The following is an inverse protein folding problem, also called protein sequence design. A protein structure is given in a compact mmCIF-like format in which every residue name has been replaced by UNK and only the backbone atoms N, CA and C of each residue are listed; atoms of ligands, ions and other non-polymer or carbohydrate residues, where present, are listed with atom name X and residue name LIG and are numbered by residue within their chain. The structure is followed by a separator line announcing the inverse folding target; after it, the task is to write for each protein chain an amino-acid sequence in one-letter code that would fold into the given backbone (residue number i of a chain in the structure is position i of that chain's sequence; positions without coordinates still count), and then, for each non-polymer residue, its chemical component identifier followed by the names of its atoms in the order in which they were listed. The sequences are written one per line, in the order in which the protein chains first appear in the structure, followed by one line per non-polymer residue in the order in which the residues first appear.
data_IF_366265377921
#
_entry.id   IF_366265377921
#
_cell.length_a   1.000
_cell.length_b   1.000
_cell.length_c   1.000
_cell.angle_alpha   90.00
_cell.angle_beta   90.00
_cell.angle_gamma   90.00
#
_symmetry.space_group_name_H-M   'P 1'
#
loop_
_entity.id
_entity.type
_entity.pdbx_description
1 polymer ?
#
# COMPACT_ATOMS: atom_id res chain seq x y z
N UNK A 1 17.15 6.82 -42.61
CA UNK A 1 18.72 5.86 -42.25
C UNK A 1 19.59 6.55 -41.78
N UNK A 2 19.75 6.06 -40.05
CA UNK A 2 19.79 6.45 -38.80
C UNK A 2 21.06 6.46 -38.66
N UNK A 3 22.19 7.23 -38.56
CA UNK A 3 23.41 7.16 -38.40
C UNK A 3 23.36 6.61 -36.47
N UNK A 4 24.37 5.70 -36.52
CA UNK A 4 25.11 5.06 -35.11
C UNK A 4 26.34 5.09 -35.48
N UNK A 5 26.93 6.13 -34.52
CA UNK A 5 28.20 6.12 -34.25
C UNK A 5 29.22 6.28 -35.64
N UNK A 6 29.67 5.20 -36.17
CA UNK A 6 30.34 5.30 -37.45
C UNK A 6 29.69 4.29 -38.26
N UNK A 7 27.98 3.75 -37.56
CA UNK A 7 27.52 2.57 -38.60
C UNK A 7 26.28 3.67 -39.08
N UNK A 8 25.82 2.71 -40.12
CA UNK A 8 24.53 3.04 -40.22
C UNK A 8 23.12 2.12 -40.27
N UNK A 9 22.12 2.56 -39.79
CA UNK A 9 21.00 2.24 -39.23
C UNK A 9 19.56 2.26 -40.67
N UNK A 10 19.63 0.87 -41.33
CA UNK A 10 19.33 0.71 -42.28
C UNK A 10 17.77 -0.04 -42.26
N UNK A 11 16.62 0.07 -42.38
CA UNK A 11 15.06 -0.56 -42.04
C UNK A 11 14.13 -0.47 -43.42
N UNK A 12 14.22 -1.54 -43.67
CA UNK A 12 13.06 -1.94 -44.44
C UNK A 12 11.34 -2.41 -43.77
N UNK A 13 10.59 -2.77 -44.52
CA UNK A 13 9.13 -3.13 -43.76
C UNK A 13 9.48 -3.77 -42.76
N UNK A 14 10.36 -5.28 -42.96
CA UNK A 14 10.22 -6.05 -42.48
C UNK A 14 12.06 -6.41 -41.57
N UNK A 15 12.77 -5.30 -41.72
CA UNK A 15 14.10 -5.32 -40.96
C UNK A 15 14.81 -4.49 -40.85
N UNK A 16 15.73 -4.39 -40.11
CA UNK A 16 16.40 -3.26 -39.26
C UNK A 16 18.18 -4.09 -39.59
N UNK A 17 19.08 -3.31 -40.13
CA UNK A 17 20.14 -3.80 -40.65
C UNK A 17 21.46 -2.86 -39.91
N UNK A 18 22.68 -3.25 -39.68
CA UNK A 18 23.87 -2.32 -39.00
C UNK A 18 24.78 -2.25 -39.93
N UNK A 19 25.46 -1.43 -40.66
CA UNK A 19 26.62 -1.38 -41.66
C UNK A 19 27.42 -0.44 -41.73
N UNK A 20 28.65 -1.21 -41.39
CA UNK A 20 30.21 -0.25 -41.11
C UNK A 20 30.16 1.07 -42.00
N UNK A 21 30.02 0.38 -44.19
CA UNK A 21 29.90 0.86 -44.54
C UNK A 21 28.85 0.97 -45.72
N UNK A 22 28.55 1.46 -47.33
CA UNK A 22 27.41 0.76 -47.90
C UNK A 22 27.61 -0.68 -48.11
N UNK A 23 28.59 -1.10 -47.94
CA UNK A 23 29.33 -2.97 -48.60
C UNK A 23 29.60 -3.94 -47.47
N UNK A 24 29.27 -3.28 -46.52
CA UNK A 24 29.72 -4.45 -45.19
C UNK A 24 28.61 -4.76 -44.23
N UNK A 25 27.73 -5.44 -44.08
CA UNK A 25 26.96 -5.55 -42.85
C UNK A 25 27.37 -6.34 -41.84
N UNK A 26 27.84 -6.03 -40.62
CA UNK A 26 28.02 -6.16 -39.52
C UNK A 26 27.18 -7.34 -38.34
N UNK A 27 25.79 -7.03 -38.87
CA UNK A 27 24.72 -8.12 -38.55
C UNK A 27 23.87 -8.52 -38.98
N UNK A 28 23.37 -9.65 -38.62
CA UNK A 28 22.07 -10.30 -39.05
C UNK A 28 20.72 -9.36 -39.33
N UNK A 29 20.05 -9.98 -40.23
CA UNK A 29 18.76 -9.31 -40.51
C UNK A 29 17.99 -9.52 -39.59
N UNK A 30 17.57 -8.26 -38.65
CA UNK A 30 17.06 -8.24 -37.25
C UNK A 30 15.21 -7.92 -37.96
N UNK A 31 14.40 -8.96 -37.38
CA UNK A 31 13.08 -9.12 -37.52
C UNK A 31 11.76 -8.48 -36.44
N UNK A 32 12.86 -8.25 -35.64
CA UNK A 32 12.00 -8.21 -34.33
C UNK A 32 12.21 -6.50 -34.03
N UNK A 33 11.56 -6.39 -32.75
CA UNK A 33 11.94 -4.85 -32.03
C UNK A 33 13.37 -4.58 -32.16
N UNK A 34 13.66 -3.40 -32.44
CA UNK A 34 15.11 -3.15 -32.43
C UNK A 34 14.94 -1.63 -31.56
N UNK A 35 15.83 -0.64 -30.61
CA UNK A 35 15.74 0.24 -29.39
C UNK A 35 17.33 0.71 -29.82
N UNK A 36 17.85 2.06 -30.11
CA UNK A 36 18.60 2.21 -29.97
C UNK A 36 18.72 3.85 -29.10
N UNK A 37 19.82 4.10 -28.60
CA UNK A 37 20.49 5.53 -28.40
C UNK A 37 21.63 5.76 -28.56
N UNK A 38 22.46 6.81 -28.40
CA UNK A 38 23.85 7.39 -28.78
C UNK A 38 24.60 6.33 -28.30
N UNK A 39 24.42 5.90 -27.78
CA UNK A 39 25.92 4.67 -27.04
C UNK A 39 25.77 3.21 -27.61
N UNK A 40 24.38 3.00 -27.79
CA UNK A 40 24.33 1.34 -27.74
C UNK A 40 22.90 1.07 -29.19
N UNK A 41 23.13 0.29 -29.82
CA UNK A 41 21.57 -0.61 -30.30
C UNK A 41 21.53 -1.78 -29.69
N UNK A 42 20.60 -2.10 -29.89
CA UNK A 42 19.64 -3.48 -29.21
C UNK A 42 18.47 -3.89 -29.95
N UNK A 43 18.48 -5.42 -30.55
CA UNK A 43 17.89 -5.88 -31.30
C UNK A 43 17.32 -7.41 -30.51
N UNK A 44 16.31 -7.54 -30.57
CA UNK A 44 15.43 -8.39 -30.09
C UNK A 44 15.83 -9.78 -31.00
N UNK A 45 15.89 -10.73 -30.80
CA UNK A 45 16.10 -11.94 -32.16
C UNK A 45 15.39 -13.37 -31.26
N UNK A 46 14.47 -14.14 -31.87
CA UNK A 46 14.12 -15.34 -31.64
C UNK A 46 15.02 -16.13 -31.66
N UNK A 47 14.76 -17.13 -30.40
CA UNK A 47 15.92 -18.35 -30.53
C UNK A 47 14.89 -19.49 -30.15
N UNK A 48 15.33 -20.79 -30.34
CA UNK A 48 14.95 -22.24 -30.07
C UNK A 48 14.02 -21.75 -28.27
N UNK A 49 15.14 -21.11 -27.68
CA UNK A 49 15.12 -21.34 -26.41
C UNK A 49 13.83 -20.00 -25.95
N UNK A 50 13.51 -19.12 -26.79
CA UNK A 50 12.64 -17.68 -26.63
C UNK A 50 13.17 -16.85 -26.96
N UNK A 51 13.86 -15.81 -26.93
CA UNK A 51 14.41 -14.77 -27.41
C UNK A 51 15.89 -14.32 -26.47
N UNK A 52 16.93 -13.96 -27.65
CA UNK A 52 17.70 -12.98 -27.02
C UNK A 52 17.82 -11.39 -27.44
N UNK A 53 18.77 -10.60 -27.08
CA UNK A 53 19.15 -9.53 -27.34
C UNK A 53 20.62 -9.60 -27.72
N UNK A 54 20.48 -9.18 -29.10
CA UNK A 54 21.71 -8.54 -29.50
C UNK A 54 21.89 -7.16 -28.87
N UNK A 55 22.95 -6.60 -28.58
CA UNK A 55 23.85 -5.37 -27.85
C UNK A 55 24.82 -4.67 -28.81
N UNK A 56 25.31 -3.82 -29.35
CA UNK A 56 26.40 -3.41 -30.30
C UNK A 56 26.33 -1.94 -29.72
N UNK A 57 27.82 -1.80 -29.80
CA UNK A 57 28.19 -0.30 -28.98
C UNK A 57 28.56 0.27 -30.38
N UNK A 58 28.56 1.48 -30.67
CA UNK A 58 29.53 2.34 -31.28
C UNK A 58 30.72 2.38 -31.93
N UNK A 59 31.42 0.89 -31.71
CA UNK A 59 32.71 0.55 -31.94
C UNK A 59 32.44 -0.88 -32.74
N UNK A 60 31.27 -1.33 -33.10
CA UNK A 60 30.78 -2.34 -33.49
C UNK A 60 31.36 -3.49 -32.17
N UNK A 61 31.36 -3.53 -31.02
CA UNK A 61 31.24 -5.05 -30.34
C UNK A 61 30.10 -5.26 -30.05
N UNK A 62 29.72 -6.71 -29.91
CA UNK A 62 28.42 -7.41 -29.79
C UNK A 62 28.54 -8.69 -28.38
N UNK A 63 27.76 -7.96 -27.59
CA UNK A 63 26.95 -9.23 -26.45
C UNK A 63 25.89 -9.37 -27.00
N UNK A 64 25.56 -10.58 -25.97
CA UNK A 64 24.40 -11.25 -26.18
C UNK A 64 23.73 -11.26 -24.33
N UNK A 65 22.59 -11.09 -24.82
CA UNK A 65 21.20 -11.45 -22.95
C UNK A 65 20.18 -11.55 -23.10
N UNK A 66 19.90 -12.16 -21.89
CA UNK A 66 18.35 -12.22 -22.05
C UNK A 66 17.37 -11.49 -21.59
N UNK A 67 18.04 -10.63 -21.15
CA UNK A 67 17.31 -8.84 -20.76
C UNK A 67 18.30 -8.23 -20.43
N UNK A 68 17.72 -6.67 -20.78
CA UNK A 68 18.19 -5.35 -20.65
C UNK A 68 17.81 -4.38 -20.42
N UNK A 69 18.63 -3.36 -19.83
CA UNK A 69 18.04 -1.95 -19.21
C UNK A 69 18.88 -1.00 -19.46
N UNK A 70 18.41 -0.06 -20.69
CA UNK A 70 19.36 1.02 -20.55
C UNK A 70 19.84 2.13 -20.08
N UNK A 71 20.51 2.53 -18.97
CA UNK A 71 20.37 4.08 -18.26
C UNK A 71 21.49 4.81 -19.01
N UNK A 72 21.54 6.26 -18.41
CA UNK A 72 21.89 7.04 -19.26
C UNK A 72 23.40 7.11 -19.74
N UNK A 73 24.42 6.09 -19.38
CA UNK A 73 25.82 5.91 -19.96
C UNK A 73 26.02 4.58 -19.60
N UNK A 74 25.16 3.68 -19.37
CA UNK A 74 25.45 2.37 -19.19
C UNK A 74 24.17 1.59 -19.73
N UNK A 75 24.48 0.06 -19.57
CA UNK A 75 24.06 -0.91 -19.86
C UNK A 75 23.33 -2.03 -18.76
N UNK A 76 22.28 -2.21 -18.42
CA UNK A 76 22.70 -3.15 -17.27
C UNK A 76 22.33 -4.84 -18.19
N UNK A 77 23.03 -5.69 -18.51
CA UNK A 77 22.97 -7.10 -18.98
C UNK A 77 22.40 -7.97 -18.48
N UNK A 78 21.40 -9.16 -18.45
CA UNK A 78 21.33 -10.16 -17.99
C UNK A 78 22.01 -11.42 -18.87
N UNK A 79 23.18 -12.14 -18.06
CA UNK A 79 23.77 -12.96 -18.91
C UNK A 79 23.66 -14.54 -18.09
N UNK A 80 22.97 -15.32 -18.57
CA UNK A 80 22.75 -16.52 -17.81
C UNK A 80 22.13 -16.60 -16.80
N UNK A 81 21.18 -15.95 -16.68
CA UNK A 81 20.12 -15.07 -15.29
C UNK A 81 20.93 -14.54 -14.20
N UNK A 82 21.58 -14.01 -14.78
CA UNK A 82 22.57 -13.26 -13.86
C UNK A 82 22.50 -11.47 -14.01
N UNK A 83 22.40 -10.57 -13.75
CA UNK A 83 22.59 -8.75 -13.96
C UNK A 83 23.94 -8.73 -13.79
N UNK A 84 24.74 -8.22 -14.80
CA UNK A 84 26.06 -6.90 -14.60
C UNK A 84 25.61 -5.53 -15.12
N UNK A 85 27.11 -4.72 -15.27
CA UNK A 85 26.62 -3.33 -15.64
C UNK A 85 27.63 -3.34 -16.38
N UNK A 86 27.46 -2.98 -17.64
CA UNK A 86 28.67 -2.63 -18.91
C UNK A 86 28.70 -0.76 -18.79
N UNK A 87 29.97 -0.52 -19.24
CA UNK A 87 29.98 0.73 -20.14
C UNK A 87 29.95 0.86 -21.40
N UNK A 88 29.63 2.32 -21.87
CA UNK A 88 29.85 2.33 -23.19
C UNK A 88 30.67 1.33 -24.44
N UNK A 89 31.84 1.04 -23.65
CA UNK A 89 32.21 -0.14 -24.74
C UNK A 89 31.87 -1.37 -24.75
N UNK A 90 31.02 -1.45 -23.95
CA UNK A 90 30.36 -3.00 -23.40
C UNK A 90 31.90 -3.67 -22.34
N UNK A 91 32.51 -3.02 -21.68
CA UNK A 91 33.64 -3.36 -20.25
C UNK A 91 32.87 -3.59 -19.33
N UNK A 92 33.02 -4.50 -19.17
CA UNK A 92 31.88 -5.01 -17.42
C UNK A 92 32.85 -4.27 -16.58
N UNK A 93 31.95 -3.49 -15.68
CA UNK A 93 31.80 -2.51 -14.57
C UNK A 93 31.79 -3.35 -13.36
N UNK A 94 30.30 -3.88 -13.44
CA UNK A 94 30.33 -5.00 -12.78
C UNK A 94 29.87 -6.34 -13.01
N UNK A 95 30.42 -7.28 -12.46
CA UNK A 95 30.41 -9.21 -13.49
C UNK A 95 28.68 -9.26 -13.49
N UNK A 96 28.49 -10.09 -14.35
CA UNK A 96 26.96 -10.71 -14.24
C UNK A 96 26.89 -11.52 -13.49
N UNK A 97 26.55 -11.61 -11.78
CA UNK A 97 26.71 -12.13 -10.75
C UNK A 97 25.54 -12.33 -10.03
N UNK A 98 24.88 -11.10 -9.89
CA UNK A 98 23.27 -11.05 -9.58
C UNK A 98 22.31 -11.80 -10.01
N UNK A 99 21.25 -11.77 -9.27
CA UNK A 99 20.42 -12.54 -9.76
C UNK A 99 19.11 -11.32 -9.61
N UNK A 100 19.59 -9.91 -9.27
CA UNK A 100 19.13 -8.22 -9.09
C UNK A 100 19.99 -7.33 -8.97
N UNK A 101 20.03 -6.40 -10.09
CA UNK A 101 20.93 -4.81 -10.00
C UNK A 101 19.35 -3.73 -9.97
N UNK A 102 19.55 -3.27 -8.74
CA UNK A 102 18.64 -1.69 -8.91
C UNK A 102 19.64 -0.85 -8.37
N UNK A 103 19.60 0.67 -9.39
CA UNK A 103 20.47 1.97 -9.10
C UNK A 103 20.12 2.40 -8.62
N UNK A 104 20.93 3.34 -7.17
CA UNK A 104 20.73 3.87 -6.47
C UNK A 104 21.34 5.29 -6.36
N UNK A 105 21.39 6.27 -7.00
CA UNK A 105 22.48 7.30 -7.08
C UNK A 105 24.09 6.74 -7.23
N UNK A 106 24.88 6.69 -6.92
CA UNK A 106 26.40 6.36 -7.21
C UNK A 106 26.26 4.81 -6.29
N UNK A 107 25.53 3.83 -6.29
CA UNK A 107 25.28 2.74 -5.70
C UNK A 107 24.12 1.83 -6.27
N UNK A 108 24.21 0.76 -6.11
CA UNK A 108 23.63 -0.82 -6.77
C UNK A 108 22.98 -1.55 -5.22
N UNK A 109 21.76 -1.49 -5.22
CA UNK A 109 21.27 -2.53 -4.23
C UNK A 109 21.36 -3.84 -5.60
N UNK A 110 21.78 -4.68 -5.03
CA UNK A 110 22.13 -6.50 -5.72
C UNK A 110 21.40 -7.49 -4.82
N UNK A 111 20.97 -8.29 -5.54
CA UNK A 111 20.49 -9.69 -4.91
C UNK A 111 21.79 -10.66 -5.35
N UNK A 112 21.89 -11.47 -4.54
CA UNK A 112 23.38 -12.38 -4.24
C UNK A 112 23.15 -13.68 -3.58
N UNK A 113 22.71 -14.79 -4.35
CA UNK A 113 22.31 -16.03 -3.44
C UNK A 113 21.32 -15.78 -2.47
N UNK A 114 19.89 -15.20 -3.21
CA UNK A 114 19.18 -15.12 -2.23
C UNK A 114 19.09 -13.71 -1.56
N UNK A 115 20.02 -13.16 -1.32
CA UNK A 115 19.63 -11.89 -0.11
C UNK A 115 20.49 -10.80 -0.90
N UNK A 116 20.04 -9.72 -0.08
CA UNK A 116 19.96 -8.44 -0.55
C UNK A 116 21.39 -7.74 -0.16
N UNK A 117 22.47 -6.74 -0.89
CA UNK A 117 22.70 -5.94 0.01
C UNK A 117 23.54 -5.14 -1.38
N UNK A 118 24.37 -4.01 -1.23
CA UNK A 118 24.63 -2.84 -1.35
C UNK A 118 25.86 -2.85 -1.73
N UNK A 119 26.69 -2.35 -3.35
CA UNK A 119 27.58 -2.44 -3.53
C UNK A 119 27.89 -1.11 -4.50
N UNK A 120 28.81 -0.27 -4.37
CA UNK A 120 29.92 1.28 -5.31
C UNK A 120 29.53 0.67 -6.37
N UNK A 121 29.78 1.44 -6.91
CA UNK A 121 30.36 1.65 -8.33
C UNK A 121 31.92 0.92 -9.18
N UNK A 122 32.48 0.30 -7.87
CA UNK A 122 33.64 -0.96 -8.27
C UNK A 122 33.93 -1.41 -8.32
N UNK A 123 31.91 -2.33 -7.54
CA UNK A 123 31.86 -3.55 -7.43
C UNK A 123 32.28 -3.88 -5.90
N UNK A 124 32.43 -2.75 -4.82
CA UNK A 124 33.24 -3.05 -3.65
C UNK A 124 31.87 -3.26 -2.50
N UNK A 125 31.63 -4.29 -1.79
CA UNK A 125 30.49 -4.10 -0.74
C UNK A 125 30.93 -3.00 0.33
N UNK A 126 28.95 -2.56 -0.16
CA UNK A 126 29.27 -1.21 1.16
C UNK A 126 28.13 -1.58 1.82
N UNK A 127 26.61 -2.61 1.80
CA UNK A 127 26.87 -3.64 3.24
C UNK A 127 26.77 -4.97 2.37
N UNK A 128 26.87 -5.80 2.88
CA UNK A 128 27.18 -7.25 2.27
C UNK A 128 25.91 -7.96 2.49
N UNK A 129 25.59 -8.82 1.35
CA UNK A 129 24.41 -9.23 0.57
C UNK A 129 23.90 -10.73 2.40
N UNK A 130 23.08 -9.83 3.32
CA UNK A 130 22.63 -10.52 4.28
C UNK A 130 21.47 -10.47 4.60
N UNK A 131 20.59 -9.51 3.86
CA UNK A 131 19.15 -9.03 4.08
C UNK A 131 18.29 -10.07 3.42
N UNK A 132 16.71 -9.65 3.51
CA UNK A 132 15.40 -10.17 3.04
C UNK A 132 15.06 -9.08 1.72
N UNK A 133 15.68 -7.97 2.54
CA UNK A 133 14.52 -6.75 1.51
C UNK A 133 16.01 -5.58 2.00
N UNK A 134 15.64 -4.57 0.86
CA UNK A 134 16.79 -3.38 1.32
C UNK A 134 15.86 -2.81 0.63
N UNK A 135 15.43 -1.66 0.85
CA UNK A 135 14.83 -0.13 0.27
C UNK A 135 15.25 0.85 0.93
N UNK A 136 15.63 1.93 -0.22
CA UNK A 136 16.49 2.94 -0.51
C UNK A 136 15.70 4.29 0.09
N UNK A 137 16.03 4.91 0.75
CA UNK A 137 15.68 5.76 1.63
C UNK A 137 15.98 7.22 0.70
N UNK A 138 17.81 7.47 0.62
CA UNK A 138 18.00 8.20 -0.35
C UNK A 138 18.94 7.32 -1.10
N UNK A 139 19.77 8.89 -1.87
CA UNK A 139 21.32 8.28 -2.50
C UNK A 139 22.28 7.36 -1.77
N UNK A 140 22.11 7.35 -0.27
CA UNK A 140 23.39 6.92 1.09
C UNK A 140 22.98 5.60 1.54
N UNK A 141 21.36 6.50 2.13
CA UNK A 141 20.44 5.48 3.59
C UNK A 141 19.72 4.35 3.08
N UNK A 142 20.20 3.40 3.45
CA UNK A 142 19.06 1.98 3.25
C UNK A 142 17.98 1.65 4.60
N UNK A 143 16.95 1.33 4.39
CA UNK A 143 15.93 0.70 4.98
C UNK A 143 16.45 -0.68 4.99
N UNK A 144 16.70 -1.86 5.72
CA UNK A 144 17.69 -3.05 6.00
C UNK A 144 16.24 -4.05 6.81
N UNK A 145 16.01 -5.19 5.84
CA UNK A 145 14.85 -6.47 6.83
C UNK A 145 15.97 -7.22 6.64
N UNK A 146 16.37 -7.96 8.05
CA UNK A 146 17.01 -8.91 8.24
C UNK A 146 16.03 -10.50 8.11
N UNK A 147 16.75 -11.67 8.33
CA UNK A 147 16.27 -12.95 8.29
C UNK A 147 14.89 -13.19 9.05
N UNK A 148 14.90 -12.04 10.02
CA UNK A 148 14.23 -12.43 11.14
C UNK A 148 12.87 -10.95 11.07
N UNK A 149 13.09 -10.58 10.43
CA UNK A 149 11.90 -9.08 9.53
C UNK A 149 12.56 -8.02 11.08
N UNK A 150 13.21 -7.97 11.37
CA UNK A 150 13.98 -7.06 12.05
C UNK A 150 14.56 -6.01 11.14
N UNK A 151 13.64 -4.59 11.28
CA UNK A 151 13.76 -3.95 10.61
C UNK A 151 15.11 -2.72 11.02
N UNK A 152 15.74 -2.04 9.95
CA UNK A 152 16.95 -1.05 10.44
C UNK A 152 17.40 -0.10 9.40
N UNK A 153 18.29 1.27 9.51
CA UNK A 153 18.93 1.90 8.86
C UNK A 153 20.15 1.68 9.25
N UNK A 154 20.61 1.90 7.21
CA UNK A 154 22.32 1.76 7.11
C UNK A 154 22.78 2.69 6.52
N UNK A 155 23.63 3.21 6.37
CA UNK A 155 24.66 3.80 4.89
C UNK A 155 25.98 3.12 4.49
N UNK A 156 25.53 1.53 5.48
CA UNK A 156 26.91 0.93 5.16
C UNK A 156 28.39 1.33 6.11
N UNK A 157 28.39 2.54 6.53
CA UNK A 157 29.49 3.24 7.10
C UNK A 157 29.93 3.05 8.78
N UNK A 158 28.22 3.37 9.75
CA UNK A 158 28.30 2.78 10.80
C UNK A 158 28.51 1.67 10.92
N UNK A 159 29.64 1.35 11.77
CA UNK A 159 29.91 -0.36 12.51
C UNK A 159 29.03 0.07 14.20
N UNK A 160 27.81 0.10 13.38
CA UNK A 160 26.91 -0.54 14.69
C UNK A 160 25.84 -1.71 14.70
N UNK A 161 26.19 -2.85 14.50
CA UNK A 161 25.59 -3.85 14.51
C UNK A 161 24.63 -3.81 15.88
N UNK A 162 24.25 -3.02 16.13
CA UNK A 162 22.34 -2.93 17.20
C UNK A 162 21.07 -3.23 16.57
N UNK A 163 20.49 -3.89 17.04
CA UNK A 163 18.98 -4.23 16.89
C UNK A 163 18.67 -2.72 17.08
N UNK A 164 18.73 -1.55 15.81
CA UNK A 164 18.24 -0.45 16.44
C UNK A 164 17.02 -0.68 15.43
N UNK A 165 15.43 -0.53 16.42
CA UNK A 165 14.26 -0.09 16.01
C UNK A 165 13.89 1.50 15.49
N UNK A 166 13.98 1.66 14.29
CA UNK A 166 13.39 2.74 13.56
C UNK A 166 12.05 2.68 13.56
N UNK A 167 11.24 3.80 13.94
CA UNK A 167 10.01 4.26 13.98
C UNK A 167 9.62 5.27 13.38
N UNK A 168 9.12 5.96 12.25
CA UNK A 168 8.95 7.20 12.17
C UNK A 168 7.77 7.18 12.02
N UNK A 169 7.94 9.05 12.59
CA UNK A 169 6.45 9.65 12.85
C UNK A 169 6.51 11.10 12.31
N UNK A 170 6.18 11.34 11.16
CA UNK A 170 6.01 12.52 10.30
C UNK A 170 7.48 13.07 9.91
N UNK A 171 8.35 14.42 11.04
CA UNK A 171 9.66 14.32 10.57
C UNK A 171 10.84 13.82 11.09
N UNK A 172 9.85 12.72 12.23
CA UNK A 172 11.31 12.12 12.77
C UNK A 172 11.42 11.06 13.27
N UNK A 173 11.93 10.48 13.73
CA UNK A 173 12.37 8.61 13.78
C UNK A 173 12.79 8.53 15.84
N UNK A 174 12.63 7.21 15.80
CA UNK A 174 12.75 6.80 17.10
C UNK A 174 13.91 5.86 16.73
N UNK A 175 15.25 6.25 17.59
CA UNK A 175 16.02 5.12 17.35
C UNK A 175 16.25 4.37 18.89
N UNK A 176 15.97 2.96 18.46
CA UNK A 176 16.10 2.47 20.15
C UNK A 176 16.71 1.22 20.05
N UNK A 177 18.08 0.90 21.21
CA UNK A 177 18.76 -0.29 21.50
C UNK A 177 18.00 -1.38 22.10
N UNK A 178 18.84 -2.43 22.24
CA UNK A 178 18.28 -3.76 22.45
C UNK A 178 18.25 -3.77 23.79
N UNK A 179 18.60 -2.62 24.82
CA UNK A 179 18.72 -2.48 25.97
C UNK A 179 17.15 -1.39 26.46
N UNK A 180 16.38 -1.08 25.76
CA UNK A 180 15.66 -0.48 25.82
C UNK A 180 15.57 1.30 26.24
N UNK A 181 16.73 1.57 25.53
CA UNK A 181 17.37 2.84 25.69
C UNK A 181 16.67 3.32 23.76
N UNK A 182 16.57 4.47 24.01
CA UNK A 182 15.76 5.08 23.11
C UNK A 182 16.74 6.51 22.71
N UNK A 183 16.88 7.20 21.16
CA UNK A 183 16.51 8.74 21.23
C UNK A 183 15.93 9.04 20.25
N UNK A 184 15.51 10.25 19.61
CA UNK A 184 14.58 10.94 18.73
C UNK A 184 16.36 11.24 17.70
N UNK A 185 15.64 10.78 16.36
CA UNK A 185 16.24 11.36 15.09
C UNK A 185 15.79 12.29 14.10
N UNK A 186 16.50 12.72 13.18
CA UNK A 186 15.66 13.36 12.01
C UNK A 186 15.63 12.30 10.84
N UNK A 187 14.85 12.82 9.74
CA UNK A 187 15.16 11.74 8.42
C UNK A 187 16.02 11.13 7.96
N UNK A 188 16.80 11.67 8.76
CA UNK A 188 18.47 11.51 8.38
C UNK A 188 19.39 10.63 8.83
N UNK A 189 18.80 10.71 10.15
CA UNK A 189 19.42 9.60 10.88
C UNK A 189 20.20 10.46 12.21
N UNK A 190 20.64 11.95 11.82
CA UNK A 190 20.89 12.85 12.78
C UNK A 190 20.01 12.34 14.34
N UNK A 191 21.03 12.38 15.41
CA UNK A 191 20.44 12.55 16.81
C UNK A 191 19.58 13.89 17.10
N UNK A 192 18.45 14.11 17.29
CA UNK A 192 17.81 15.46 17.98
C UNK A 192 18.34 15.32 19.65
N UNK A 193 17.70 13.98 20.04
CA UNK A 193 17.83 14.06 21.32
C UNK A 193 19.07 12.90 21.54
N UNK A 194 19.57 13.30 23.18
CA UNK A 194 20.31 12.11 23.79
C UNK A 194 19.78 10.75 23.99
N UNK A 195 20.03 9.61 24.25
CA UNK A 195 19.99 8.16 24.43
C UNK A 195 19.16 8.37 25.78
N UNK A 196 17.99 7.94 26.02
CA UNK A 196 17.05 7.18 27.31
C UNK A 196 16.28 6.41 27.56
N UNK A 197 16.80 6.16 29.03
CA UNK A 197 15.67 4.77 29.21
C UNK A 197 14.40 4.84 28.78
N UNK A 198 13.65 4.19 28.17
CA UNK A 198 12.36 3.89 27.40
C UNK A 198 12.04 3.10 26.53
N UNK A 199 11.22 2.07 26.55
CA UNK A 199 10.61 1.02 25.53
C UNK A 199 9.72 1.94 24.59
N UNK A 200 9.41 2.32 23.31
CA UNK A 200 8.19 2.83 23.03
C UNK A 200 7.58 2.03 22.94
N UNK A 201 5.92 2.78 23.06
CA UNK A 201 4.63 2.60 23.43
C UNK A 201 3.34 2.41 21.96
N UNK A 202 3.36 3.86 21.68
CA UNK A 202 3.13 4.33 20.65
C UNK A 202 3.18 5.77 20.01
N UNK A 203 2.54 6.50 19.57
CA UNK A 203 2.73 7.59 19.32
C UNK A 203 1.50 8.50 18.35
N UNK A 204 1.54 9.67 18.34
CA UNK A 204 0.08 10.72 17.82
C UNK A 204 0.49 11.84 17.58
N UNK A 205 -0.59 12.77 17.06
CA UNK A 205 -0.71 14.26 16.58
C UNK A 205 0.42 15.07 17.38
N UNK A 206 0.76 14.41 18.69
CA UNK A 206 1.49 15.55 19.58
C UNK A 206 2.64 15.05 20.19
N UNK A 207 2.90 14.27 19.96
CA UNK A 207 4.16 13.58 20.11
C UNK A 207 4.67 11.76 20.45
N UNK A 208 5.14 10.99 20.75
CA UNK A 208 5.62 9.81 21.18
C UNK A 208 5.49 9.29 23.15
N UNK A 209 4.96 8.72 22.78
CA UNK A 209 5.02 7.74 24.32
C UNK A 209 5.74 6.69 24.68
N UNK A 210 6.52 7.14 25.75
CA UNK A 210 7.51 6.15 26.02
C UNK A 210 6.79 5.08 27.35
N UNK A 211 7.14 4.00 27.85
CA UNK A 211 7.19 3.02 29.26
C UNK A 211 8.66 2.75 29.46
N UNK A 212 8.52 3.14 30.47
CA UNK A 212 9.67 2.41 31.75
C UNK A 212 9.26 1.15 32.55
N UNK A 213 10.25 0.90 33.24
CA UNK A 213 9.69 -0.04 34.25
C UNK A 213 8.87 0.84 35.72
N UNK A 214 8.47 1.63 35.66
CA UNK A 214 7.76 2.61 36.70
C UNK A 214 6.69 3.64 36.14
N UNK A 215 6.93 4.10 34.96
CA UNK A 215 5.91 4.88 34.24
C UNK A 215 5.89 5.32 32.96
N UNK A 216 4.66 5.88 32.65
CA UNK A 216 4.59 6.04 31.26
C UNK A 216 4.97 7.61 30.84
N UNK A 217 5.72 7.78 29.67
CA UNK A 217 5.75 9.84 29.87
C UNK A 217 5.90 10.04 28.34
N UNK A 218 5.88 11.03 27.84
CA UNK A 218 5.44 11.72 26.16
C UNK A 218 6.30 12.52 26.13
N UNK A 219 7.38 12.10 24.99
CA UNK A 219 7.70 13.90 24.64
C UNK A 219 7.35 14.15 23.04
N UNK A 220 7.55 15.45 22.93
CA UNK A 220 7.17 16.14 21.48
C UNK A 220 8.01 15.79 20.96
N UNK A 221 8.10 16.04 19.71
CA UNK A 221 9.02 16.24 18.26
C UNK A 221 10.38 16.73 19.12
N UNK A 222 10.26 17.58 19.70
CA UNK A 222 11.59 18.35 19.93
C UNK A 222 12.52 17.66 20.91
N UNK A 223 12.12 16.64 21.70
CA UNK A 223 12.29 15.87 22.46
C UNK A 223 11.99 16.09 24.32
N UNK A 224 11.60 17.36 24.24
CA UNK A 224 10.42 17.93 25.66
C UNK A 224 9.47 17.21 26.50
N UNK A 225 9.93 16.14 27.51
CA UNK A 225 8.81 15.37 28.32
C UNK A 225 7.77 16.64 27.99
N UNK A 226 6.15 16.16 27.67
CA UNK A 226 5.41 16.83 27.73
C UNK A 226 5.01 16.38 29.32
N UNK A 227 4.15 15.04 29.47
CA UNK A 227 4.18 14.22 30.85
C UNK A 227 4.88 13.60 31.20
N UNK A 228 4.61 12.99 32.50
CA UNK A 228 5.27 11.66 32.86
C UNK A 228 4.21 10.99 34.39
N UNK A 229 3.57 9.90 33.87
CA UNK A 229 2.44 9.02 34.90
C UNK A 229 3.40 8.17 35.39
N UNK A 230 2.56 7.91 36.59
CA UNK A 230 3.06 6.80 37.54
C UNK A 230 1.99 5.75 38.19
N UNK A 231 1.61 4.29 37.87
CA UNK A 231 1.06 3.26 38.64
C UNK A 231 -0.14 3.33 37.23
N UNK A 232 -0.08 3.79 36.19
CA UNK A 232 -0.86 3.22 35.46
C UNK A 232 -0.27 1.82 34.69
N UNK A 233 -1.42 0.87 34.15
CA UNK A 233 -1.03 -0.22 33.64
C UNK A 233 -1.07 -0.25 32.00
N UNK A 234 -1.84 0.58 30.94
CA UNK A 234 -1.25 0.94 30.19
C UNK A 234 -1.64 2.48 29.21
N UNK A 235 -1.09 2.73 28.16
CA UNK A 235 -1.42 3.84 27.43
C UNK A 235 -2.10 3.88 26.33
N UNK A 236 -2.99 4.39 25.56
CA UNK A 236 -2.77 4.02 24.04
C UNK A 236 -3.44 5.64 23.92
N UNK A 237 -2.57 6.13 22.73
CA UNK A 237 -3.08 7.47 21.67
C UNK A 237 -4.37 7.05 21.33
N UNK A 238 -5.00 8.58 21.05
CA UNK A 238 -5.89 8.60 20.34
C UNK A 238 -5.60 9.75 18.97
N UNK A 239 -6.09 10.03 17.98
CA UNK A 239 -5.87 10.92 17.16
C UNK A 239 -6.00 12.31 17.55
N UNK A 240 -7.12 12.32 18.54
CA UNK A 240 -7.69 14.01 19.22
C UNK A 240 -6.44 13.87 20.79
N UNK A 241 -6.35 14.78 21.42
CA UNK A 241 -5.56 15.04 22.65
C UNK A 241 -6.08 14.19 24.11
N UNK A 242 -6.94 13.17 23.80
CA UNK A 242 -7.45 13.02 24.78
C UNK A 242 -6.72 11.46 24.35
N UNK A 243 -6.04 10.94 25.40
CA UNK A 243 -4.84 9.32 26.03
C UNK A 243 -5.94 8.55 26.16
N UNK A 244 -6.05 7.39 26.25
CA UNK A 244 -6.67 6.19 26.82
C UNK A 244 -5.98 5.61 28.04
N UNK A 245 -5.99 5.31 28.83
CA UNK A 245 -5.04 5.23 30.24
C UNK A 245 -6.10 4.08 30.73
N UNK A 246 -5.07 2.84 31.00
CA UNK A 246 -6.02 1.60 31.93
C UNK A 246 -5.11 1.33 33.58
N UNK A 247 -5.54 1.82 34.67
CA UNK A 247 -5.39 1.60 35.83
C UNK A 247 -6.50 0.52 36.70
N UNK A 248 -5.71 -0.46 37.52
CA UNK A 248 -6.38 -1.22 38.43
C UNK A 248 -7.58 -1.63 37.25
N UNK A 249 -7.29 -2.53 36.15
CA UNK A 249 -7.85 -3.27 35.43
C UNK A 249 -9.15 -2.04 34.31
N UNK A 250 -9.48 -0.94 34.99
CA UNK A 250 -10.58 -0.05 34.20
C UNK A 250 -9.35 0.64 33.90
N UNK A 251 -10.37 1.62 32.25
CA UNK A 251 -10.20 2.41 31.66
C UNK A 251 -10.82 3.75 31.63
N UNK A 252 -9.73 5.02 31.38
CA UNK A 252 -10.58 6.53 31.21
C UNK A 252 -9.67 6.94 30.67
N UNK A 253 -9.41 8.57 30.47
CA UNK A 253 -8.66 9.34 29.60
C UNK A 253 -8.11 10.36 30.34
N UNK A 254 -7.36 10.83 29.75
CA UNK A 254 -6.03 12.26 30.50
C UNK A 254 -5.80 12.55 29.21
N UNK A 255 -5.59 14.40 29.23
CA UNK A 255 -5.02 14.96 28.34
C UNK A 255 -3.80 14.94 27.69
N UNK A 256 -3.31 15.94 26.64
CA UNK A 256 -1.95 16.01 26.46
C UNK A 256 -0.80 16.48 27.51
N UNK A 257 -1.69 17.14 28.54
CA UNK A 257 -0.86 17.83 30.42
C UNK A 257 -0.82 16.63 31.40
N UNK A 258 -1.27 15.15 31.07
CA UNK A 258 -1.55 14.11 32.03
C UNK A 258 -2.41 14.22 32.87
N UNK A 259 -3.29 15.51 32.63
CA UNK A 259 -4.57 15.50 33.46
C UNK A 259 -5.63 14.73 33.05
N UNK A 260 -5.99 13.82 34.33
CA UNK A 260 -7.26 12.85 34.19
C UNK A 260 -8.50 13.60 33.61
N UNK A 261 -9.13 13.40 33.01
CA UNK A 261 -10.24 14.22 32.01
C UNK A 261 -11.73 13.34 32.69
N UNK A 262 -11.21 11.74 32.34
CA UNK A 262 -12.27 11.03 32.99
C UNK A 262 -11.99 10.01 32.95
N UNK A 263 -12.73 9.36 34.05
CA UNK A 263 -12.06 8.69 35.40
C UNK A 263 -12.20 7.21 34.78
N UNK A 264 -11.09 6.40 35.58
CA UNK A 264 -10.97 5.12 35.45
C UNK A 264 -12.21 3.83 35.56
N UNK A 265 -13.16 4.06 35.21
CA UNK A 265 -14.39 3.19 35.79
C UNK A 265 -15.13 2.13 34.07
N UNK A 266 -14.43 2.66 33.05
CA UNK A 266 -14.95 1.37 32.04
C UNK A 266 -13.98 0.13 32.27
N UNK A 267 -14.95 -0.76 31.84
CA UNK A 267 -14.06 -1.99 31.82
C UNK A 267 -13.09 -2.34 30.06
N UNK A 268 -13.49 -1.54 29.19
CA UNK A 268 -13.02 -0.85 28.10
C UNK A 268 -13.32 -0.18 27.30
N UNK A 269 -12.56 0.82 26.88
CA UNK A 269 -12.81 1.91 25.58
C UNK A 269 -11.69 1.87 24.20
N UNK A 270 -12.72 2.47 23.50
CA UNK A 270 -11.75 2.93 21.94
C UNK A 270 -11.25 4.41 22.07
N UNK A 271 -9.98 4.68 21.15
CA UNK A 271 -9.52 5.84 21.32
C UNK A 271 -10.78 6.99 20.95
N UNK A 272 -10.44 7.98 21.05
CA UNK A 272 -11.64 9.20 20.67
C UNK A 272 -10.84 9.35 19.12
N UNK A 273 -12.16 9.37 18.27
CA UNK A 273 -12.61 9.76 17.00
C UNK A 273 -13.93 10.44 17.03
N UNK A 274 -13.70 11.62 16.16
CA UNK A 274 -14.84 12.66 15.80
C UNK A 274 -15.34 13.03 17.16
N UNK A 275 -14.64 13.25 18.43
CA UNK A 275 -15.68 13.80 19.35
C UNK A 275 -16.58 12.81 19.99
N UNK A 276 -16.24 10.91 19.54
CA UNK A 276 -16.81 10.21 20.15
C UNK A 276 -15.56 8.86 20.83
N UNK A 277 -16.09 8.53 21.88
CA UNK A 277 -15.18 6.87 22.15
C UNK A 277 -16.17 5.95 22.53
N UNK A 278 -16.09 4.92 21.97
CA UNK A 278 -16.71 3.31 22.33
C UNK A 278 -16.45 3.42 23.33
N UNK A 279 -16.94 2.87 24.86
CA UNK A 279 -16.57 2.48 26.29
C UNK A 279 -17.57 1.51 26.51
N UNK A 280 -17.31 0.48 27.46
CA UNK A 280 -17.72 -0.63 27.42
C UNK A 280 -17.96 -0.64 29.36
N UNK A 281 -19.35 -1.13 29.65
CA UNK A 281 -19.89 -1.45 31.00
C UNK A 281 -20.52 -2.48 30.83
N UNK A 282 -20.13 -3.73 31.83
CA UNK A 282 -20.50 -5.09 32.17
C UNK A 282 -20.79 -5.67 31.12
N UNK A 283 -20.09 -5.69 30.04
CA UNK A 283 -19.79 -6.38 29.21
C UNK A 283 -20.93 -5.64 27.75
N UNK A 284 -21.46 -3.98 27.83
CA UNK A 284 -22.13 -3.52 27.23
C UNK A 284 -21.19 -2.54 26.33
N UNK A 285 -21.56 -1.61 24.98
CA UNK A 285 -20.67 -0.92 24.63
C UNK A 285 -21.74 0.09 24.32
N UNK A 286 -21.41 1.32 24.78
CA UNK A 286 -22.05 2.44 24.24
C UNK A 286 -20.78 3.42 23.79
N UNK A 287 -21.63 5.10 23.76
CA UNK A 287 -20.51 5.85 23.36
C UNK A 287 -20.92 7.04 24.41
N UNK A 288 -19.76 7.74 24.51
CA UNK A 288 -19.60 9.15 25.13
C UNK A 288 -19.05 10.19 24.17
N UNK A 289 -19.28 11.07 24.70
CA UNK A 289 -18.57 12.72 24.12
C UNK A 289 -16.97 13.22 24.85
N UNK A 290 -16.38 14.06 24.90
CA UNK A 290 -15.56 14.79 25.41
C UNK A 290 -15.62 14.76 27.05
N UNK A 291 -17.11 15.02 27.02
CA UNK A 291 -17.56 15.77 28.52
C UNK A 291 -18.01 14.52 29.46
N UNK A 292 -17.64 13.71 29.03
CA UNK A 292 -18.21 12.13 29.84
C UNK A 292 -19.81 11.76 29.48
N UNK A 293 -20.21 12.69 28.92
CA UNK A 293 -21.76 12.27 28.15
C UNK A 293 -22.04 10.79 27.75
N UNK A 294 -22.95 10.62 28.61
CA UNK A 294 -23.47 9.29 27.57
C UNK A 294 -24.54 9.61 26.00
N UNK A 295 -23.38 9.93 25.23
CA UNK A 295 -24.19 10.17 23.67
C UNK A 295 -25.33 9.02 23.72
N UNK A 296 -24.74 7.68 23.61
CA UNK A 296 -25.34 6.19 23.48
C UNK A 296 -25.18 5.34 24.75
N UNK A 297 -26.54 5.37 25.35
CA UNK A 297 -26.52 4.39 26.43
C UNK A 297 -25.61 2.84 26.07
N UNK A 298 -24.84 2.22 27.33
CA UNK A 298 -24.05 1.20 26.85
C UNK A 298 -25.23 -0.46 26.80
N UNK A 299 -25.83 -0.67 25.62
CA UNK A 299 -26.47 -2.10 25.77
C UNK A 299 -26.32 -2.90 24.29
N UNK A 300 -25.05 -2.12 23.22
CA UNK A 300 -24.88 -3.56 22.35
C UNK A 300 -23.90 -3.94 22.80
N UNK A 301 -24.05 -5.57 22.58
CA UNK A 301 -23.35 -6.34 22.35
C UNK A 301 -21.47 -6.38 21.43
N UNK A 302 -21.89 -5.68 20.53
CA UNK A 302 -20.61 -5.18 19.27
C UNK A 302 -20.85 -3.82 18.80
N UNK A 303 -19.41 -2.75 19.09
CA UNK A 303 -19.44 -1.89 17.90
C UNK A 303 -18.55 -1.50 16.88
N UNK A 304 -18.67 -0.79 16.32
CA UNK A 304 -17.46 0.03 15.17
C UNK A 304 -17.01 1.29 15.75
N UNK A 305 -15.57 1.51 15.48
CA UNK A 305 -15.43 3.22 15.60
C UNK A 305 -16.38 4.16 14.80
N UNK A 306 -16.43 5.27 14.67
CA UNK A 306 -17.21 6.64 14.02
C UNK A 306 -16.62 6.46 13.08
N UNK A 307 -16.75 5.99 11.84
CA UNK A 307 -15.84 6.43 10.40
C UNK A 307 -16.89 7.33 9.79
N UNK A 308 -16.70 8.65 9.48
CA UNK A 308 -17.82 9.37 8.95
C UNK A 308 -18.99 9.91 9.53
N UNK A 309 -18.95 9.89 10.70
CA UNK A 309 -20.45 10.07 11.80
C UNK A 309 -21.15 9.04 11.70
N UNK A 310 -20.94 7.81 11.09
CA UNK A 310 -21.64 6.54 11.49
C UNK A 310 -20.49 5.63 12.21
N UNK A 311 -21.35 4.94 12.87
CA UNK A 311 -20.81 3.61 13.16
C UNK A 311 -22.07 2.47 13.39
N UNK A 312 -21.28 1.12 13.16
CA UNK A 312 -21.87 -0.13 12.99
C UNK A 312 -22.35 -0.49 14.57
N UNK A 313 -23.27 -1.24 14.90
CA UNK A 313 -23.70 -1.29 15.98
C UNK A 313 -24.58 -2.81 15.87
N UNK A 314 -24.30 -3.86 17.33
CA UNK A 314 -24.92 -5.07 17.50
C UNK A 314 -25.97 -5.07 18.53
N UNK A 315 -27.36 -5.33 18.51
CA UNK A 315 -28.10 -5.39 19.38
C UNK A 315 -28.81 -6.65 19.23
N UNK A 316 -29.01 -7.41 20.02
CA UNK A 316 -30.02 -8.71 19.82
C UNK A 316 -29.25 -9.83 19.20
N UNK A 317 -28.16 -9.86 18.68
CA UNK A 317 -27.60 -10.82 17.54
C UNK A 317 -27.61 -9.99 16.43
N UNK A 318 -28.00 -8.74 16.05
CA UNK A 318 -28.50 -8.42 14.72
C UNK A 318 -27.60 -7.08 14.47
N UNK A 319 -27.17 -6.34 13.52
CA UNK A 319 -26.42 -5.02 12.95
C UNK A 319 -27.65 -4.38 12.37
N UNK A 320 -27.19 -3.15 13.35
CA UNK A 320 -27.40 -1.86 12.43
C UNK A 320 -26.55 -0.43 12.28
N UNK A 321 -26.68 0.13 11.80
CA UNK A 321 -25.90 1.59 11.73
C UNK A 321 -26.77 2.47 12.43
N UNK A 322 -25.42 3.25 13.20
CA UNK A 322 -26.28 4.82 13.94
C UNK A 322 -25.46 5.90 13.59
N UNK A 323 -26.19 6.88 13.80
CA UNK A 323 -25.63 8.32 13.53
C UNK A 323 -24.60 8.95 14.80
N UNK A 324 -24.03 9.65 14.91
CA UNK A 324 -22.91 10.53 15.87
C UNK A 324 -23.82 10.68 16.93
N UNK A 325 -25.33 10.99 17.20
CA UNK A 325 -26.28 11.00 18.37
C UNK A 325 -26.93 9.93 18.70
N UNK A 326 -26.95 8.61 18.16
CA UNK A 326 -26.79 7.32 18.43
C UNK A 326 -28.10 7.25 18.14
N UNK A 327 -29.03 7.71 16.80
CA UNK A 327 -29.85 7.31 16.32
C UNK A 327 -29.72 6.53 15.47
N UNK A 328 -30.82 5.74 14.68
CA UNK A 328 -30.80 4.46 13.82
C UNK A 328 -30.70 4.94 12.30
N UNK A 329 -29.53 5.28 11.82
CA UNK A 329 -29.84 5.28 10.47
C UNK A 329 -30.36 3.82 9.30
N UNK A 330 -30.15 2.87 10.19
CA UNK A 330 -30.12 1.55 9.86
C UNK A 330 -30.48 0.58 11.17
N UNK A 331 -31.98 0.26 11.34
CA UNK A 331 -32.49 -0.67 12.38
C UNK A 331 -31.68 -2.18 12.56
N UNK A 332 -31.42 -2.04 13.72
CA UNK A 332 -30.83 -3.29 13.91
C UNK A 332 -31.86 -4.85 14.09
N UNK A 333 -31.72 -4.91 12.59
CA UNK A 333 -32.89 -5.93 12.64
C UNK A 333 -32.03 -7.17 11.43
N UNK A 334 -30.72 -6.77 11.11
CA UNK A 334 -30.14 -7.06 10.00
C UNK A 334 -28.96 -8.48 10.52
N UNK A 335 -28.74 -9.86 9.80
CA UNK A 335 -27.62 -10.48 9.84
C UNK A 335 -26.56 -10.27 9.85
N UNK A 336 -26.24 -9.24 8.79
CA UNK A 336 -25.09 -8.92 8.73
C UNK A 336 -25.62 -6.95 7.88
N UNK A 337 -24.66 -6.60 7.92
CA UNK A 337 -24.36 -4.79 6.94
C UNK A 337 -22.79 -4.71 6.51
N UNK A 338 -22.96 -4.62 5.34
CA UNK A 338 -21.87 -4.62 4.49
C UNK A 338 -21.72 -3.23 3.93
N UNK A 339 -20.72 -2.22 3.95
CA UNK A 339 -20.88 -1.10 3.75
C UNK A 339 -19.89 -1.03 2.36
N UNK A 340 -20.55 -0.15 1.14
CA UNK A 340 -19.74 -0.44 0.22
C UNK A 340 -19.70 1.27 -0.78
N UNK A 341 -18.74 1.50 -1.72
CA UNK A 341 -19.12 2.80 -2.21
C UNK A 341 -20.00 2.84 -2.89
N UNK A 342 -20.82 4.09 -1.95
CA UNK A 342 -22.42 4.63 -2.19
C UNK A 342 -23.16 3.53 -2.08
N UNK A 343 -23.29 2.49 -1.37
CA UNK A 343 -24.21 1.80 -0.85
C UNK A 343 -24.15 0.99 0.53
N UNK A 344 -25.16 0.16 0.63
CA UNK A 344 -25.13 -1.04 1.84
C UNK A 344 -25.62 -1.92 1.12
N UNK A 345 -24.92 -3.15 2.16
CA UNK A 345 -25.94 -4.76 1.31
C UNK A 345 -26.08 -4.96 2.61
N UNK A 346 -27.66 -5.71 2.51
CA UNK A 346 -28.47 -5.80 3.81
C UNK A 346 -28.28 -7.15 3.76
N UNK A 347 -27.93 -8.31 5.03
CA UNK A 347 -28.52 -9.48 4.70
C UNK A 347 -29.64 -10.21 5.71
N UNK A 348 -30.62 -10.82 5.48
CA UNK A 348 -31.58 -11.01 6.20
C UNK A 348 -31.77 -12.53 5.71
N UNK A 349 -32.22 -13.67 6.62
CA UNK A 349 -32.41 -14.60 6.37
C UNK A 349 -32.15 -15.13 5.33
N UNK A 350 -30.59 -15.24 5.25
CA UNK A 350 -30.00 -15.53 3.84
C UNK A 350 -30.07 -15.23 2.62
N UNK A 351 -30.99 -14.18 2.87
CA UNK A 351 -30.96 -12.86 1.25
C UNK A 351 -30.35 -11.53 1.61
N UNK A 352 -30.30 -10.87 0.44
CA UNK A 352 -29.22 -10.11 0.35
C UNK A 352 -30.21 -8.98 0.08
N UNK A 353 -30.30 -7.68 0.26
CA UNK A 353 -31.17 -6.13 -0.29
C UNK A 353 -30.04 -5.57 -0.28
N UNK A 354 -30.74 -3.90 -0.27
CA UNK A 354 -29.68 -2.71 -0.74
C UNK A 354 -30.12 -1.73 -0.46
N UNK A 355 -29.28 -0.71 0.30
CA UNK A 355 -29.96 0.48 1.26
C UNK A 355 -29.21 1.34 0.53
N UNK A 356 -29.55 2.77 0.62
CA UNK A 356 -28.16 4.07 -0.25
C UNK A 356 -27.67 4.47 1.18
N UNK A 357 -26.44 5.60 0.64
CA UNK A 357 -25.90 5.81 1.78
C UNK A 357 -26.64 6.76 2.81
N UNK A 358 -27.53 7.13 2.55
CA UNK A 358 -28.66 7.51 3.88
C UNK A 358 -29.43 6.79 4.45
N UNK A 359 -29.11 5.59 4.39
CA UNK A 359 -29.88 4.03 5.22
C UNK A 359 -31.43 3.74 4.36
N UNK A 360 -31.49 4.51 3.60
CA UNK A 360 -33.08 4.15 3.19
C UNK A 360 -32.26 2.82 2.29
N UNK A 361 -33.65 1.65 2.64
CA UNK A 361 -33.56 0.71 2.11
C UNK A 361 -34.78 1.10 0.30
N UNK A 362 -33.62 0.34 -0.35
CA UNK A 362 -33.89 0.60 -1.88
C UNK A 362 -34.86 -0.65 -2.12
N UNK A 363 -33.96 -1.65 -1.68
CA UNK A 363 -34.41 -3.27 -2.04
C UNK A 363 -34.53 -4.30 -0.73
N UNK A 364 -35.13 -4.07 -0.04
CA UNK A 364 -35.41 -5.60 0.60
C UNK A 364 -34.57 -6.80 0.60
N UNK A 365 -34.60 -7.35 1.64
CA UNK A 365 -33.13 -9.05 1.64
C UNK A 365 -34.37 -9.37 0.69
N UNK A 366 -33.95 -9.35 -0.84
CA UNK A 366 -34.88 -10.54 -1.23
C UNK A 366 -33.83 -11.66 -2.40
N UNK A 367 -32.69 -10.81 -2.56
CA UNK A 367 -31.88 -11.62 -3.42
C UNK A 367 -31.03 -13.24 -2.72
N UNK A 368 -30.98 -13.91 -3.70
CA UNK A 368 -29.86 -15.39 -3.05
C UNK A 368 -28.74 -14.61 -3.26
N UNK A 369 -28.11 -13.49 -4.47
CA UNK A 369 -26.51 -13.30 -4.46
C UNK A 369 -26.54 -12.12 -5.08
N UNK A 370 -25.79 -11.43 -4.69
CA UNK A 370 -25.17 -9.37 -5.52
C UNK A 370 -23.97 -9.65 -5.34
N UNK A 371 -23.30 -9.60 -6.34
CA UNK A 371 -21.72 -9.52 -6.74
C UNK A 371 -21.70 -7.91 -7.00
N UNK A 372 -21.32 -7.37 -6.79
CA UNK A 372 -20.12 -6.05 -6.72
C UNK A 372 -19.53 -6.34 -8.32
N UNK A 373 -19.96 -5.09 -8.95
CA UNK A 373 -19.30 -4.89 -10.09
C UNK A 373 -18.11 -3.39 -9.92
N UNK A 374 -17.79 -2.36 -11.01
CA UNK A 374 -16.68 -1.51 -11.15
C UNK A 374 -17.92 -0.30 -11.02
N UNK A 375 -19.32 -0.78 -12.30
CA UNK A 375 -19.97 0.78 -12.10
C UNK A 375 -21.92 0.10 -11.83
N UNK A 376 -22.11 -1.15 -11.63
CA UNK A 376 -23.00 -1.92 -11.26
C UNK A 376 -22.99 -3.53 -10.35
N UNK A 377 -24.62 -3.60 -10.16
CA UNK A 377 -24.76 -4.75 -9.01
C UNK A 377 -25.22 -5.58 -10.04
N UNK A 378 -25.23 -7.22 -10.05
CA UNK A 378 -24.89 -8.24 -10.22
C UNK A 378 -26.46 -8.77 -9.29
N UNK A 379 -27.40 -8.84 -9.29
CA UNK A 379 -28.39 -9.53 -8.88
C UNK A 379 -29.05 -10.65 -8.71
N UNK A 380 -29.30 -11.73 -8.42
CA UNK A 380 -29.40 -13.07 -8.22
C UNK A 380 -31.12 -13.43 -7.86
N UNK A 381 -31.96 -13.19 -8.44
CA UNK A 381 -33.49 -13.92 -7.98
C UNK A 381 -33.84 -14.99 -8.70
N UNK A 382 -34.26 -16.46 -7.65
CA UNK A 382 -35.14 -17.44 -8.47
C UNK A 382 -34.25 -17.87 -9.59
N UNK A 383 -32.71 -17.91 -9.43
CA UNK A 383 -31.92 -18.95 -10.83
C UNK A 383 -31.80 -17.82 -11.79
N UNK A 384 -32.45 -16.29 -11.45
CA UNK A 384 -32.16 -15.45 -12.91
C UNK A 384 -31.47 -14.13 -12.16
N UNK A 385 -30.47 -13.96 -12.95
CA UNK A 385 -29.75 -13.12 -12.82
C UNK A 385 -30.41 -11.74 -13.35
N UNK A 386 -30.19 -10.14 -13.17
CA UNK A 386 -30.39 -9.17 -13.52
C UNK A 386 -29.43 -8.21 -12.99
N UNK A 387 -29.22 -6.96 -13.97
CA UNK A 387 -28.16 -6.02 -13.72
C UNK A 387 -28.71 -4.56 -12.91
N UNK A 388 -28.50 -4.23 -11.87
CA UNK A 388 -28.90 -3.12 -11.49
C UNK A 388 -27.58 -1.55 -11.62
N UNK A 389 -28.07 -0.46 -11.73
CA UNK A 389 -27.20 0.56 -11.88
C UNK A 389 -26.25 0.40 -10.02
N UNK A 390 -25.08 0.80 -10.44
CA UNK A 390 -24.39 0.90 -8.60
C UNK A 390 -25.32 1.48 -7.18
N UNK A 391 -26.24 2.44 -7.71
CA UNK A 391 -26.68 2.81 -7.00
C UNK A 391 -27.95 1.85 -5.97
N UNK A 392 -28.42 0.62 -7.36
CA UNK A 392 -29.41 -0.17 -6.99
C UNK A 392 -31.01 0.20 -7.57
N UNK A 393 -30.84 1.50 -7.86
CA UNK A 393 -31.87 1.82 -8.39
C UNK A 393 -33.10 1.74 -9.86
N UNK A 394 -32.33 1.14 -10.95
CA UNK A 394 -32.39 0.78 -11.87
C UNK A 394 -32.13 -0.02 -12.96
N UNK A 395 -32.83 -0.78 -13.78
CA UNK A 395 -32.62 -1.94 -13.88
C UNK A 395 -32.07 -1.44 -14.88
N UNK A 396 -30.28 -2.06 -15.57
CA UNK A 396 -29.88 -1.97 -16.88
C UNK A 396 -30.25 -2.58 -18.38
N UNK A 397 -30.48 -4.21 -17.82
CA UNK A 397 -30.53 -5.22 -18.28
C UNK A 397 -32.01 -4.50 -19.00
N UNK A 398 -33.23 -4.37 -18.33
CA UNK A 398 -34.65 -3.82 -19.33
C UNK A 398 -34.40 -2.98 -20.37
N UNK A 399 -33.32 -2.23 -20.67
CA UNK A 399 -32.62 -1.36 -21.87
C UNK A 399 -32.39 -2.00 -22.79
N UNK A 400 -32.12 -3.38 -23.07
CA UNK A 400 -31.41 -4.07 -23.94
C UNK A 400 -32.26 -5.57 -24.41
N UNK A 401 -32.29 -5.70 -25.80
CA UNK A 401 -32.75 -7.07 -26.22
C UNK A 401 -31.95 -8.19 -25.79
N UNK A 402 -30.76 -7.91 -25.21
CA UNK A 402 -29.82 -9.09 -25.04
C UNK A 402 -28.60 -8.61 -24.24
N UNK A 403 -28.45 -8.69 -23.22
CA UNK A 403 -27.08 -8.33 -22.61
C UNK A 403 -25.98 -9.25 -22.17
N UNK A 404 -24.95 -9.80 -22.44
CA UNK A 404 -23.79 -10.43 -22.24
C UNK A 404 -22.58 -9.68 -21.09
N UNK A 405 -22.25 -10.21 -19.97
CA UNK A 405 -21.21 -9.80 -19.16
C UNK A 405 -20.32 -10.50 -19.50
N UNK A 406 -18.88 -9.98 -19.79
CA UNK A 406 -17.68 -10.47 -19.92
C UNK A 406 -17.00 -10.09 -18.79
N UNK A 407 -16.91 -11.36 -17.69
CA UNK A 407 -16.16 -10.94 -16.15
C UNK A 407 -14.58 -10.86 -16.17
N UNK A 408 -13.89 -11.17 -17.88
CA UNK A 408 -12.23 -11.35 -17.56
C UNK A 408 -12.39 -9.57 -18.15
N UNK A 409 -12.99 -8.88 -18.47
CA UNK A 409 -13.18 -7.53 -18.77
C UNK A 409 -13.55 -6.67 -18.12
N UNK A 410 -14.85 -7.10 -17.40
CA UNK A 410 -15.41 -6.33 -16.46
C UNK A 410 -16.13 -4.71 -17.56
N UNK A 411 -16.57 -5.86 -18.54
CA UNK A 411 -17.38 -5.06 -19.44
C UNK A 411 -18.71 -5.57 -19.63
N UNK A 412 -19.85 -5.02 -20.37
CA UNK A 412 -21.40 -5.50 -21.03
C UNK A 412 -20.99 -5.15 -22.48
N UNK A 413 -21.57 -6.15 -22.99
CA UNK A 413 -22.27 -6.28 -24.45
C UNK A 413 -23.86 -6.33 -24.49
N UNK A 414 -24.54 -4.95 -24.95
CA UNK A 414 -25.66 -4.84 -24.89
C UNK A 414 -26.33 -5.04 -26.22
N UNK A 415 -27.38 -5.47 -26.93
CA UNK A 415 -27.98 -5.44 -28.20
C UNK A 415 -29.04 -5.00 -27.98
N UNK A 416 -29.72 -3.94 -28.65
CA UNK A 416 -30.91 -3.31 -29.05
C UNK A 416 -30.96 -3.36 -30.20
N UNK A 417 -32.01 -4.22 -30.83
CA UNK A 417 -33.10 -3.95 -32.22
C UNK A 417 -32.07 -4.64 -33.35
N UNK A 418 -32.51 -4.93 -34.74
CA UNK A 418 -31.90 -5.73 -35.27
C UNK A 418 -30.90 -4.98 -36.33
N UNK A 419 -30.60 -3.85 -36.08
CA UNK A 419 -29.04 -3.20 -37.01
C UNK A 419 -28.23 -3.75 -35.95
N UNK A 420 -26.78 -4.12 -36.42
CA UNK A 420 -25.63 -4.82 -35.95
C UNK A 420 -25.29 -3.33 -35.22
N UNK A 421 -25.38 -2.76 -34.03
CA UNK A 421 -24.43 -1.80 -33.47
C UNK A 421 -23.95 -2.27 -32.11
N UNK A 422 -22.63 -2.15 -32.39
CA UNK A 422 -21.96 -2.20 -31.00
C UNK A 422 -22.07 -1.01 -29.81
N UNK A 423 -23.25 -1.28 -28.95
CA UNK A 423 -23.49 -0.50 -27.56
C UNK A 423 -22.97 -0.62 -26.70
N UNK A 424 -21.33 0.18 -26.38
CA UNK A 424 -20.45 -0.66 -25.09
C UNK A 424 -21.38 0.53 -23.72
N UNK A 425 -21.61 -0.27 -22.49
CA UNK A 425 -22.25 0.16 -21.16
C UNK A 425 -21.68 1.46 -20.89
N UNK A 426 -20.21 1.91 -21.19
CA UNK A 426 -19.35 2.99 -20.92
C UNK A 426 -20.04 4.35 -21.37
N UNK A 427 -20.46 4.43 -22.36
CA UNK A 427 -21.70 5.21 -23.51
C UNK A 427 -22.76 5.37 -22.69
N UNK A 428 -23.22 4.35 -22.23
CA UNK A 428 -24.58 4.54 -21.89
C UNK A 428 -24.70 5.24 -20.27
N UNK A 429 -23.58 4.29 -19.52
CA UNK A 429 -23.07 5.18 -17.78
C UNK A 429 -22.93 6.23 -18.11
N UNK A 430 -22.03 7.00 -18.83
CA UNK A 430 -21.23 8.41 -19.14
C UNK A 430 -23.00 9.18 -19.53
N UNK A 431 -23.75 9.10 -19.68
CA UNK A 431 -25.11 9.81 -20.47
C UNK A 431 -25.05 10.32 -21.88
N UNK A 432 -23.90 9.75 -22.00
CA UNK A 432 -23.19 10.11 -23.38
C UNK A 432 -24.23 9.51 -24.68
N UNK A 433 -25.40 8.74 -24.80
CA UNK A 433 -26.24 7.83 -25.42
C UNK A 433 -27.49 8.04 -25.42
N UNK A 434 -28.29 8.57 -26.52
CA UNK A 434 -29.93 8.76 -26.39
C UNK A 434 -30.51 8.19 -26.35
#
# INVERSE_FOLDING_TARGET
MDEFGEFFILKNSNMTFIAEDSNKIISEKFSEETQWNKDFFVAKKKTYQGHEYIVINTEGKVLKATAYKLLKNEILLEIKSHWGIFDQKLNEIISPLYENIQANGDQFIVKFKGLYGVIDKNNNWVIPPQYKEIIPIDGTNYKLVDKYLGEFISDGKSKSEARLYYDFYGDFGIEQDVNHTFRLIDLKGNALTAFQKGKYSSHGSSGIIFQNENYHFMLNEAGKELFKIYNYDSIVFSEDEFLAIKKNGNWGFINTDGILRIANRYDTVRPFQNDRSAIKIRNSWGFINRNEDLVVQPYYSEVSDFENKTAFVKFNNKYGLIDINGDYIIEAEYDEIIKEKGFYLLRKASKWGIANIQGNVISYPTYDHISVGKDFLKVEKYGTSRILSKSGTSLIDQQFDQIFYDEKRELFLGRKQAKKEQVFLTDILAGDYP
#
